data_IF_511642492006
#
_entry.id   IF_511642492006
#
_cell.length_a   1.000
_cell.length_b   1.000
_cell.length_c   1.000
_cell.angle_alpha   90.00
_cell.angle_beta   90.00
_cell.angle_gamma   90.00
#
_symmetry.space_group_name_H-M   'P 1'
#
loop_
_entity.id
_entity.type
_entity.pdbx_description
1 polymer ?
#
# COMPACT_ATOMS: atom_id res chain seq x y z
N UNK A 1 -6.60 51.66 -20.21
CA UNK A 1 -7.90 49.95 -19.83
C UNK A 1 -7.03 48.92 -19.69
N UNK A 2 -6.63 48.45 -18.12
CA UNK A 2 -5.69 47.63 -17.83
C UNK A 2 -7.10 46.25 -17.63
N UNK A 3 -6.28 45.17 -18.35
CA UNK A 3 -6.76 43.69 -17.95
C UNK A 3 -6.45 43.13 -16.84
N UNK A 4 -6.88 43.19 -15.96
CA UNK A 4 -6.55 42.09 -15.08
C UNK A 4 -6.75 40.93 -15.08
N UNK A 5 -5.57 40.18 -15.08
CA UNK A 5 -4.93 39.12 -15.30
C UNK A 5 -5.34 37.76 -13.84
N UNK A 6 -6.28 37.12 -14.85
CA UNK A 6 -6.99 35.89 -13.14
C UNK A 6 -6.14 34.98 -12.70
N UNK A 7 -6.49 35.41 -11.32
CA UNK A 7 -5.57 34.63 -10.12
C UNK A 7 -6.69 33.57 -9.60
N UNK A 8 -6.86 32.84 -10.31
CA UNK A 8 -8.60 31.72 -9.63
C UNK A 8 -8.25 30.66 -10.47
N UNK A 9 -6.63 30.01 -10.27
CA UNK A 9 -7.03 28.65 -11.50
C UNK A 9 -6.47 27.73 -10.53
N UNK A 10 -5.56 27.75 -9.53
CA UNK A 10 -5.12 26.71 -8.78
C UNK A 10 -5.92 25.81 -7.63
N UNK A 11 -7.11 26.66 -7.08
CA UNK A 11 -8.05 26.55 -5.33
C UNK A 11 -9.11 25.57 -6.83
N UNK A 12 -9.18 25.77 -8.16
CA UNK A 12 -10.90 25.32 -8.48
C UNK A 12 -10.13 24.09 -9.18
N UNK A 13 -8.63 23.62 -9.29
CA UNK A 13 -8.35 22.18 -9.73
C UNK A 13 -8.47 20.91 -8.69
N UNK A 14 -8.33 21.33 -7.14
CA UNK A 14 -8.37 20.33 -6.59
C UNK A 14 -9.70 20.10 -5.90
N UNK A 15 -10.77 21.15 -6.00
CA UNK A 15 -12.37 21.17 -6.11
C UNK A 15 -13.02 20.70 -7.49
N UNK A 16 -12.45 20.85 -8.76
CA UNK A 16 -12.92 19.90 -10.05
C UNK A 16 -12.66 18.70 -9.63
N UNK A 17 -11.43 18.12 -9.54
CA UNK A 17 -10.97 17.04 -9.07
C UNK A 17 -11.91 16.05 -8.31
N UNK A 18 -12.82 16.40 -7.13
CA UNK A 18 -13.57 15.81 -6.28
C UNK A 18 -14.91 16.44 -6.59
N UNK A 19 -15.06 17.52 -7.08
CA UNK A 19 -16.28 17.57 -7.94
C UNK A 19 -16.92 16.68 -9.35
N UNK A 20 -15.78 16.29 -10.10
CA UNK A 20 -15.98 15.60 -11.00
C UNK A 20 -15.84 13.97 -10.74
N UNK A 21 -15.23 13.78 -9.50
CA UNK A 21 -15.82 12.00 -8.95
C UNK A 21 -17.23 12.20 -8.89
N UNK A 22 -18.09 12.74 -8.61
CA UNK A 22 -19.37 13.09 -7.71
C UNK A 22 -20.00 13.01 -8.77
N UNK A 23 -19.89 13.23 -10.23
CA UNK A 23 -20.55 13.85 -11.07
C UNK A 23 -20.92 12.63 -12.10
N UNK A 24 -20.30 11.51 -12.09
CA UNK A 24 -19.72 10.61 -13.00
C UNK A 24 -20.36 8.94 -12.82
N UNK A 25 -20.90 8.57 -11.81
CA UNK A 25 -20.50 7.49 -11.29
C UNK A 25 -19.27 6.39 -11.11
N UNK A 26 -18.37 7.30 -11.09
CA UNK A 26 -17.17 6.77 -10.64
C UNK A 26 -16.95 5.97 -8.90
N UNK A 27 -17.26 7.63 -8.10
CA UNK A 27 -17.48 6.86 -6.77
C UNK A 27 -18.57 5.78 -6.37
N UNK A 28 -19.93 5.94 -7.57
CA UNK A 28 -20.58 4.83 -6.97
C UNK A 28 -20.11 3.49 -7.45
N UNK A 29 -19.23 3.49 -8.54
CA UNK A 29 -18.55 1.74 -8.77
C UNK A 29 -17.91 1.39 -8.11
N UNK A 30 -16.96 2.18 -7.78
CA UNK A 30 -15.49 1.95 -7.02
C UNK A 30 -16.15 1.56 -5.71
N UNK A 31 -16.86 2.25 -4.69
CA UNK A 31 -17.75 2.07 -3.31
C UNK A 31 -18.69 0.67 -3.61
N UNK A 32 -19.29 0.45 -4.44
CA UNK A 32 -19.95 -0.87 -4.96
C UNK A 32 -18.84 -1.96 -4.78
N UNK A 33 -18.52 -2.12 -5.76
CA UNK A 33 -17.21 -3.06 -6.28
C UNK A 33 -16.52 -3.44 -4.59
N UNK A 34 -15.86 -2.43 -4.21
CA UNK A 34 -14.83 -1.79 -3.06
C UNK A 34 -15.78 -2.52 -2.01
N UNK A 35 -16.73 -2.49 -1.33
CA UNK A 35 -17.56 -3.13 -0.57
C UNK A 35 -17.65 -4.39 -0.30
N UNK A 36 -18.19 -5.07 -1.74
CA UNK A 36 -18.55 -6.47 -2.34
C UNK A 36 -16.77 -7.05 -2.07
N UNK A 37 -15.69 -6.38 -2.42
CA UNK A 37 -14.37 -6.61 -2.22
C UNK A 37 -14.06 -6.72 -1.03
N UNK A 38 -13.97 -6.15 0.00
CA UNK A 38 -14.19 -6.29 1.29
C UNK A 38 -14.84 -7.35 2.06
N UNK A 39 -16.41 -7.55 1.68
CA UNK A 39 -16.90 -8.46 1.71
C UNK A 39 -16.27 -9.94 1.81
N UNK A 40 -16.08 -10.14 0.30
CA UNK A 40 -14.96 -11.36 0.00
C UNK A 40 -13.91 -11.59 0.56
N UNK A 41 -13.29 -10.31 1.06
CA UNK A 41 -11.81 -10.67 1.76
C UNK A 41 -12.25 -11.35 3.54
N UNK A 42 -13.18 -10.56 3.90
CA UNK A 42 -13.60 -11.36 5.46
C UNK A 42 -14.38 -12.57 5.34
N UNK A 43 -14.97 -13.19 4.21
CA UNK A 43 -15.38 -14.23 4.24
C UNK A 43 -14.05 -15.53 3.76
N UNK A 44 -13.58 -15.09 2.83
CA UNK A 44 -12.13 -15.98 2.85
C UNK A 44 -11.44 -15.95 4.43
N UNK A 45 -11.17 -15.10 4.96
CA UNK A 45 -10.60 -14.92 6.08
C UNK A 45 -11.38 -16.05 7.57
N UNK A 46 -12.40 -16.21 7.42
CA UNK A 46 -13.09 -17.16 8.64
C UNK A 46 -12.23 -18.45 8.37
N UNK A 47 -12.01 -18.65 7.42
CA UNK A 47 -11.01 -19.96 7.11
C UNK A 47 -9.53 -20.42 7.91
N UNK A 48 -9.67 -21.25 7.78
CA UNK A 48 -7.67 -22.06 8.29
C UNK A 48 -6.57 -20.44 7.43
N UNK A 49 -6.02 -20.47 8.28
CA UNK A 49 -5.02 -20.23 7.34
C UNK A 49 -3.17 -20.74 7.35
N UNK A 50 -2.34 -20.78 6.75
CA UNK A 50 -1.05 -21.80 6.34
C UNK A 50 -0.42 -22.02 7.76
N UNK A 51 -0.55 -22.91 7.77
CA UNK A 51 0.25 -23.76 9.10
C UNK A 51 -0.61 -23.92 10.42
N UNK A 52 -1.90 -24.00 10.43
CA UNK A 52 -3.03 -23.50 11.76
C UNK A 52 -2.89 -25.39 12.15
N UNK A 53 -2.65 -25.34 13.77
CA UNK A 53 -2.36 -26.62 14.42
C UNK A 53 -1.35 -27.37 13.90
N UNK A 54 -0.19 -27.13 13.27
CA UNK A 54 0.91 -27.76 12.79
C UNK A 54 2.50 -27.48 12.95
N UNK A 55 2.18 -27.93 14.25
CA UNK A 55 3.60 -27.99 15.32
C UNK A 55 4.45 -28.95 14.32
N UNK A 56 6.58 -28.28 14.30
CA UNK A 56 6.74 -27.49 15.37
C UNK A 56 6.93 -26.16 14.88
N UNK A 57 6.75 -25.87 13.64
CA UNK A 57 7.53 -24.28 12.99
C UNK A 57 5.88 -23.92 12.13
N UNK A 58 4.66 -24.39 12.40
CA UNK A 58 3.76 -23.83 11.66
C UNK A 58 3.43 -23.23 10.17
N UNK A 59 3.17 -22.06 9.68
CA UNK A 59 3.38 -21.60 8.59
C UNK A 59 3.63 -20.11 8.25
N UNK A 60 3.10 -19.21 7.29
CA UNK A 60 3.37 -18.32 7.00
C UNK A 60 2.71 -17.16 7.97
N UNK A 61 1.50 -17.35 8.67
CA UNK A 61 0.51 -16.58 9.93
C UNK A 61 1.23 -16.72 10.82
N UNK A 62 2.18 -17.59 11.28
CA UNK A 62 3.61 -17.52 12.43
C UNK A 62 4.71 -16.96 12.27
N UNK A 63 4.82 -16.96 11.16
CA UNK A 63 5.80 -16.17 10.61
C UNK A 63 6.06 -14.49 10.57
N UNK A 64 4.46 -14.34 10.43
CA UNK A 64 4.20 -12.81 10.54
C UNK A 64 3.88 -12.75 11.90
N UNK A 65 3.53 -13.40 12.99
CA UNK A 65 3.78 -13.09 14.31
C UNK A 65 4.58 -12.94 14.78
N UNK A 66 5.71 -13.90 14.30
CA UNK A 66 6.99 -13.98 15.44
C UNK A 66 7.82 -12.54 14.74
N UNK A 67 7.50 -12.24 13.32
CA UNK A 67 7.94 -10.92 13.18
C UNK A 67 7.51 -9.62 13.82
N UNK A 68 5.88 -9.65 14.71
CA UNK A 68 5.77 -8.79 15.08
C UNK A 68 5.92 -9.02 16.85
N UNK A 69 6.56 -10.07 17.26
CA UNK A 69 6.96 -10.18 18.48
C UNK A 69 8.33 -9.79 18.30
N UNK A 70 8.92 -10.34 17.36
CA UNK A 70 10.77 -9.48 17.62
C UNK A 70 10.56 -7.69 17.55
N UNK A 71 9.65 -7.69 16.56
CA UNK A 71 9.99 -6.04 15.90
C UNK A 71 9.74 -5.41 17.58
N UNK A 72 8.53 -5.58 18.00
CA UNK A 72 8.22 -5.29 19.41
C UNK A 72 8.88 -5.31 20.87
N UNK A 73 9.68 -6.25 20.71
CA UNK A 73 10.03 -6.75 21.85
C UNK A 73 11.70 -6.71 21.83
N UNK A 74 12.41 -6.28 20.66
CA UNK A 74 13.89 -6.22 20.53
C UNK A 74 14.28 -4.66 20.36
N UNK A 75 15.68 -4.60 20.32
CA UNK A 75 15.83 -3.12 19.53
C UNK A 75 16.43 -3.04 17.66
N UNK A 76 16.47 -2.39 17.35
CA UNK A 76 16.01 -2.32 16.03
C UNK A 76 17.70 -2.83 15.62
N UNK A 77 18.39 -3.20 15.81
CA UNK A 77 19.60 -3.59 15.51
C UNK A 77 19.96 -4.83 15.47
N UNK A 78 18.71 -5.71 16.18
CA UNK A 78 18.64 -7.14 16.47
C UNK A 78 17.62 -7.71 15.79
N UNK A 79 17.18 -7.09 14.84
CA UNK A 79 15.51 -7.92 13.90
C UNK A 79 16.30 -8.82 13.04
N UNK A 80 17.40 -8.31 12.62
CA UNK A 80 18.00 -9.18 11.48
C UNK A 80 19.14 -10.21 12.21
N UNK A 81 19.35 -9.73 13.25
CA UNK A 81 20.50 -11.06 13.59
C UNK A 81 20.17 -11.86 14.80
N UNK A 82 21.32 -13.29 14.88
CA UNK A 82 21.21 -14.61 15.33
C UNK A 82 21.63 -14.05 16.77
N UNK A 83 20.69 -14.55 17.88
CA UNK A 83 20.97 -13.99 18.99
C UNK A 83 20.33 -15.25 20.06
N UNK A 84 20.47 -15.24 21.46
CA UNK A 84 20.23 -15.64 22.17
C UNK A 84 18.34 -15.51 22.21
N UNK A 85 18.20 -14.18 21.77
CA UNK A 85 16.80 -13.32 22.04
C UNK A 85 16.34 -13.70 20.42
N UNK A 86 16.79 -14.03 19.33
CA UNK A 86 16.19 -14.23 18.28
C UNK A 86 16.95 -15.04 17.40
N UNK A 87 16.15 -16.32 17.15
CA UNK A 87 16.53 -17.53 16.41
C UNK A 87 16.13 -17.64 15.20
N UNK A 88 17.01 -16.88 13.77
CA UNK A 88 17.06 -17.03 12.47
C UNK A 88 16.32 -18.18 12.29
N UNK A 89 16.40 -19.01 12.37
CA UNK A 89 16.24 -20.64 12.01
C UNK A 89 14.45 -20.74 12.66
N UNK A 90 13.99 -19.95 12.95
CA UNK A 90 12.59 -19.85 13.28
C UNK A 90 12.06 -18.85 12.89
N UNK A 91 11.35 -18.51 11.75
CA UNK A 91 11.01 -18.15 10.74
C UNK A 91 11.91 -16.56 11.03
N UNK A 92 13.27 -16.18 10.78
CA UNK A 92 14.09 -15.11 10.98
C UNK A 92 12.95 -13.95 9.29
N UNK A 93 13.54 -12.80 10.02
CA UNK A 93 12.71 -11.70 9.41
C UNK A 93 13.77 -11.70 7.60
N UNK A 94 12.89 -11.95 6.56
CA UNK A 94 13.42 -12.06 5.62
C UNK A 94 13.53 -11.00 4.88
N UNK A 95 12.41 -9.93 4.64
CA UNK A 95 12.03 -8.94 3.91
C UNK A 95 13.07 -7.99 4.27
N UNK A 96 12.60 -6.69 3.71
CA UNK A 96 13.42 -5.42 3.83
C UNK A 96 12.93 -4.62 4.85
N UNK A 97 13.36 -3.89 5.11
CA UNK A 97 12.83 -2.86 6.36
C UNK A 97 11.50 -2.07 6.95
N UNK A 98 11.16 -1.90 5.80
CA UNK A 98 9.20 -1.37 5.51
C UNK A 98 8.70 -2.59 6.28
N UNK A 99 8.70 -4.10 6.00
CA UNK A 99 7.98 -4.49 6.56
C UNK A 99 8.21 -4.66 7.78
N UNK A 100 9.64 -4.91 8.43
CA UNK A 100 9.97 -4.74 9.99
C UNK A 100 9.35 -4.07 10.90
N UNK A 101 9.29 -2.45 9.95
CA UNK A 101 8.73 -1.40 10.47
C UNK A 101 7.14 -1.87 10.80
N UNK A 102 6.15 -2.37 9.49
CA UNK A 102 4.76 -2.91 9.78
C UNK A 102 4.48 -3.77 10.51
N UNK A 103 5.57 -4.85 10.85
CA UNK A 103 5.67 -5.47 11.94
C UNK A 103 5.56 -5.20 12.93
N UNK A 104 6.27 -3.64 13.41
CA UNK A 104 6.69 -3.30 14.55
C UNK A 104 5.07 -2.27 15.06
N UNK A 105 4.51 -1.86 13.79
CA UNK A 105 3.19 -1.19 14.51
C UNK A 105 1.95 -2.43 14.44
N UNK A 106 1.79 -3.54 14.09
CA UNK A 106 0.94 -4.56 13.56
C UNK A 106 0.94 -5.09 15.37
N UNK A 107 2.48 -5.27 15.54
CA UNK A 107 2.72 -5.92 16.40
C UNK A 107 2.75 -5.10 18.23
N UNK A 108 2.51 -3.77 17.93
CA UNK A 108 2.64 -2.71 18.91
C UNK A 108 0.48 -2.89 19.47
N UNK A 109 0.11 -3.06 18.27
CA UNK A 109 -1.66 -3.11 17.89
C UNK A 109 -1.53 -4.56 19.08
N UNK A 110 -1.46 -5.54 18.20
CA UNK A 110 -1.69 -6.83 18.61
C UNK A 110 -1.15 -7.00 20.47
N UNK A 111 0.16 -6.68 20.79
CA UNK A 111 0.21 -5.90 22.80
C UNK A 111 -0.60 -5.43 23.08
N UNK A 112 -1.52 -4.08 22.40
CA UNK A 112 -2.29 -4.03 23.21
C UNK A 112 -3.34 -4.47 23.70
N UNK A 113 -3.95 -5.20 22.27
CA UNK A 113 -5.12 -6.19 23.13
C UNK A 113 -5.12 -7.70 23.56
N UNK A 114 -3.88 -8.32 22.99
CA UNK A 114 -3.77 -9.44 23.11
C UNK A 114 -1.93 -9.56 23.54
N UNK A 115 -1.00 -9.21 24.43
CA UNK A 115 0.05 -9.28 25.11
C UNK A 115 0.46 -10.72 24.98
N UNK A 116 -0.15 -12.17 25.49
CA UNK A 116 0.36 -13.03 24.81
C UNK A 116 0.38 -13.76 23.25
N UNK A 117 -0.06 -12.67 22.62
CA UNK A 117 0.53 -13.22 20.59
C UNK A 117 1.89 -12.72 20.81
N UNK A 118 2.12 -12.01 21.26
CA UNK A 118 3.40 -11.38 21.02
C UNK A 118 4.34 -11.42 21.92
N UNK A 119 4.42 -12.15 23.26
CA UNK A 119 5.47 -12.15 24.06
C UNK A 119 6.65 -12.95 23.90
N UNK A 120 7.67 -12.28 24.01
CA UNK A 120 9.23 -12.82 23.80
C UNK A 120 8.79 -14.55 24.48
N UNK A 121 9.88 -15.61 23.56
CA UNK A 121 10.01 -16.70 23.92
C UNK A 121 8.73 -17.73 24.21
N UNK A 122 7.76 -17.30 24.80
CA UNK A 122 6.46 -17.63 25.14
C UNK A 122 5.46 -17.70 24.06
N UNK A 123 5.30 -16.71 23.40
CA UNK A 123 4.26 -16.37 22.48
C UNK A 123 4.74 -17.30 21.14
N UNK A 124 5.66 -18.46 21.22
CA UNK A 124 5.73 -18.81 19.26
C UNK A 124 4.43 -20.51 19.65
N UNK A 125 4.19 -20.26 17.92
CA UNK A 125 3.39 -21.35 18.09
C UNK A 125 1.80 -21.07 18.69
N UNK A 126 1.83 -19.87 19.17
CA UNK A 126 0.65 -19.08 20.25
C UNK A 126 -0.64 -19.32 19.04
N UNK A 127 -1.92 -20.39 19.67
CA UNK A 127 -3.19 -20.11 18.72
C UNK A 127 -4.19 -19.99 20.13
N UNK A 128 -4.42 -18.80 19.35
CA UNK A 128 -5.89 -18.14 20.04
C UNK A 128 -7.17 -17.51 19.19
N UNK A 129 -8.03 -18.04 19.15
CA UNK A 129 -9.30 -16.97 18.39
C UNK A 129 -8.91 -15.68 18.33
N UNK A 130 -9.20 -14.99 19.43
CA UNK A 130 -8.62 -13.66 19.34
C UNK A 130 -7.22 -13.18 18.76
N UNK A 131 -6.39 -14.00 19.15
CA UNK A 131 -4.74 -13.73 18.15
C UNK A 131 -5.59 -13.96 16.60
N UNK A 132 -6.03 -15.06 16.32
CA UNK A 132 -6.68 -15.23 14.76
C UNK A 132 -7.09 -13.84 14.27
N UNK A 133 -8.00 -13.34 15.21
CA UNK A 133 -8.86 -12.71 14.62
C UNK A 133 -8.39 -10.84 14.32
N UNK A 134 -7.55 -10.67 15.51
CA UNK A 134 -6.64 -9.15 15.44
C UNK A 134 -5.82 -9.22 14.08
N UNK A 135 -5.14 -10.61 13.50
CA UNK A 135 -4.23 -10.53 12.58
C UNK A 135 -5.09 -10.84 11.27
N UNK A 136 -6.16 -10.84 11.61
CA UNK A 136 -7.04 -10.79 10.16
C UNK A 136 -7.48 -9.23 9.71
N UNK A 137 -7.61 -8.64 11.43
CA UNK A 137 -7.78 -7.45 10.48
C UNK A 137 -6.29 -6.45 10.68
N UNK A 138 -5.63 -6.90 10.88
CA UNK A 138 -4.20 -6.10 10.33
C UNK A 138 -3.72 -6.30 9.00
N UNK A 139 -4.29 -7.38 8.01
CA UNK A 139 -3.96 -7.49 6.73
C UNK A 139 -5.23 -7.00 6.04
N UNK A 140 -6.62 -6.57 6.78
CA UNK A 140 -7.87 -6.39 6.47
C UNK A 140 -7.35 -4.48 6.32
N UNK A 141 -6.88 -3.84 6.94
CA UNK A 141 -6.79 -2.71 6.57
C UNK A 141 -5.59 -1.89 6.54
N UNK A 142 -4.48 -3.12 6.34
CA UNK A 142 -3.55 -2.69 5.77
C UNK A 142 -3.57 -2.70 4.00
N UNK A 143 -4.86 -3.68 3.63
CA UNK A 143 -5.51 -3.47 2.40
C UNK A 143 -6.52 -1.95 1.76
N UNK A 144 -7.06 -1.63 2.84
CA UNK A 144 -8.32 -0.53 3.08
C UNK A 144 -7.18 0.77 3.26
N UNK A 145 -6.19 0.53 3.52
CA UNK A 145 -5.39 1.90 4.05
C UNK A 145 -4.42 2.32 2.99
N UNK A 146 -3.75 0.98 2.04
CA UNK A 146 -3.10 1.30 1.24
C UNK A 146 -3.69 0.93 -0.51
N UNK A 147 -3.78 -0.61 -0.58
CA UNK A 147 -4.16 -1.20 -2.04
C UNK A 147 -5.51 -0.44 -2.36
N UNK A 148 -6.26 -0.59 -1.61
CA UNK A 148 -7.60 0.37 -2.23
C UNK A 148 -7.68 1.88 -2.30
N UNK A 149 -6.78 2.81 -1.69
CA UNK A 149 -7.05 3.77 -1.90
C UNK A 149 -5.44 4.38 -3.24
N UNK A 150 -4.96 3.36 -3.40
CA UNK A 150 -3.93 3.49 -4.66
C UNK A 150 -4.90 2.82 -5.68
N UNK A 151 -5.36 1.96 -5.20
CA UNK A 151 -6.66 1.40 -6.97
C UNK A 151 -7.66 2.84 -7.48
N UNK A 152 -8.04 3.27 -6.29
CA UNK A 152 -8.63 4.10 -6.54
C UNK A 152 -8.15 5.56 -7.05
N UNK A 153 -7.00 5.97 -6.89
CA UNK A 153 -6.25 6.59 -7.20
C UNK A 153 -5.82 6.49 -8.75
N UNK A 154 -5.35 5.37 -9.05
CA UNK A 154 -5.41 5.04 -10.63
C UNK A 154 -6.30 4.86 -11.86
N UNK A 155 -7.86 4.11 -10.70
CA UNK A 155 -8.74 4.45 -11.38
C UNK A 155 -8.77 5.82 -12.33
N UNK A 156 -9.12 6.95 -11.21
CA UNK A 156 -9.22 7.93 -11.37
C UNK A 156 -8.35 8.89 -12.25
N UNK A 157 -7.04 8.35 -12.41
CA UNK A 157 -6.02 8.80 -13.52
C UNK A 157 -6.50 8.50 -14.96
N UNK A 158 -6.54 7.28 -14.94
CA UNK A 158 -6.87 6.05 -15.99
C UNK A 158 -8.28 6.73 -16.74
N UNK A 159 -9.04 7.26 -16.40
CA UNK A 159 -10.46 7.58 -16.24
C UNK A 159 -10.28 9.34 -16.53
N UNK A 160 -9.96 9.65 -16.01
CA UNK A 160 -9.75 11.69 -16.01
C UNK A 160 -10.06 12.06 -17.48
N UNK A 161 -9.79 11.27 -18.41
CA UNK A 161 -10.40 12.41 -20.03
C UNK A 161 -11.35 10.85 -20.68
N UNK A 162 -12.47 10.34 -20.74
CA UNK A 162 -13.32 9.59 -20.97
C UNK A 162 -13.67 9.91 -22.25
N UNK A 163 -12.80 8.82 -23.59
CA UNK A 163 -13.45 8.33 -24.75
C UNK A 163 -14.89 7.86 -24.41
N UNK A 164 -15.90 7.82 -24.72
CA UNK A 164 -16.60 6.94 -24.44
C UNK A 164 -17.09 5.72 -24.52
N UNK A 165 -16.57 5.02 -25.41
CA UNK A 165 -16.51 3.69 -24.85
C UNK A 165 -15.13 3.21 -24.24
N UNK A 166 -14.45 4.06 -23.22
CA UNK A 166 -13.66 4.00 -21.86
C UNK A 166 -14.54 3.30 -20.70
N UNK A 167 -15.73 4.27 -20.75
CA UNK A 167 -16.63 4.37 -19.24
C UNK A 167 -16.99 2.94 -19.23
N UNK A 168 -17.65 2.59 -20.20
CA UNK A 168 -18.57 1.08 -19.62
C UNK A 168 -17.24 0.04 -18.99
N UNK A 169 -16.31 0.23 -19.44
CA UNK A 169 -14.83 -1.31 -18.83
C UNK A 169 -14.88 -0.35 -16.98
N UNK A 170 -14.92 0.76 -16.75
CA UNK A 170 -14.43 1.55 -15.06
C UNK A 170 -15.09 -0.07 -14.00
N UNK A 171 -16.11 -0.51 -14.57
CA UNK A 171 -16.79 -1.52 -13.38
C UNK A 171 -16.14 -2.77 -13.84
N UNK A 172 -15.88 -3.34 -15.06
CA UNK A 172 -14.54 -4.14 -14.85
C UNK A 172 -13.38 -4.39 -14.32
N UNK A 173 -12.26 -3.70 -14.93
CA UNK A 173 -10.98 -2.67 -14.27
C UNK A 173 -11.10 -2.61 -12.65
N UNK A 174 -12.34 -2.14 -12.27
CA UNK A 174 -12.23 -1.94 -10.93
C UNK A 174 -12.44 -3.47 -10.13
N UNK A 175 -13.44 -4.21 -10.63
CA UNK A 175 -13.50 -5.61 -10.39
C UNK A 175 -12.27 -6.83 -10.61
N UNK A 176 -11.50 -5.62 -11.36
CA UNK A 176 -10.46 -6.71 -11.96
C UNK A 176 -9.49 -7.18 -10.94
N UNK A 177 -9.69 -5.42 -10.56
CA UNK A 177 -7.94 -4.96 -9.67
C UNK A 177 -8.62 -5.56 -8.10
N UNK A 178 -9.84 -5.56 -7.62
CA UNK A 178 -10.15 -5.75 -6.35
C UNK A 178 -10.72 -6.78 -6.09
N UNK A 179 -10.60 -7.74 -6.90
CA UNK A 179 -11.67 -8.99 -7.12
C UNK A 179 -10.77 -9.98 -7.36
N UNK A 180 -9.40 -9.66 -7.51
CA UNK A 180 -8.72 -10.54 -8.01
C UNK A 180 -8.27 -11.79 -6.87
N UNK A 181 -9.08 -13.30 -7.33
CA UNK A 181 -9.21 -14.10 -6.78
C UNK A 181 -7.79 -14.76 -5.84
N UNK A 182 -6.36 -14.81 -6.40
CA UNK A 182 -5.43 -15.57 -6.44
C UNK A 182 -4.71 -14.56 -5.24
N UNK A 183 -4.81 -12.99 -5.04
CA UNK A 183 -4.66 -12.12 -4.10
C UNK A 183 -5.79 -12.30 -2.85
N UNK A 184 -6.95 -12.80 -3.43
CA UNK A 184 -7.84 -12.14 -2.06
C UNK A 184 -7.07 -13.62 -1.34
N UNK A 185 -7.36 -15.09 -2.02
CA UNK A 185 -6.86 -16.14 -1.38
C UNK A 185 -5.71 -16.24 -0.67
N UNK A 186 -4.36 -15.56 -1.16
CA UNK A 186 -2.94 -15.53 -0.66
C UNK A 186 -2.84 -14.49 0.11
N UNK A 187 -3.89 -13.45 0.18
CA UNK A 187 -3.76 -12.33 1.77
C UNK A 187 -4.75 -12.59 3.04
N UNK A 188 -5.49 -13.20 2.61
CA UNK A 188 -7.08 -13.48 3.58
C UNK A 188 -6.98 -14.85 3.77
N UNK A 189 -6.57 -15.79 3.05
CA UNK A 189 -6.92 -17.23 3.57
C UNK A 189 -5.58 -17.29 3.90
N UNK A 190 -4.56 -17.71 2.97
CA UNK A 190 -3.41 -18.01 3.35
C UNK A 190 -2.42 -17.26 4.55
N UNK A 191 -2.84 -15.87 4.45
CA UNK A 191 -2.36 -14.84 5.28
C UNK A 191 -0.59 -14.36 4.88
N UNK A 192 -0.63 -13.55 3.93
CA UNK A 192 0.20 -12.11 3.31
C UNK A 192 -0.25 -10.69 3.78
N UNK A 193 1.12 -10.29 3.33
CA UNK A 193 0.56 -8.61 3.12
C UNK A 193 1.25 -8.26 1.85
N UNK A 194 0.32 -9.14 0.57
CA UNK A 194 0.93 -8.55 -0.69
C UNK A 194 0.49 -7.47 -1.07
N UNK A 195 -1.03 -6.75 -0.94
CA UNK A 195 -1.63 -5.55 -1.60
C UNK A 195 -0.75 -4.31 -0.64
N UNK A 196 0.79 -4.56 -0.06
CA UNK A 196 0.91 -3.34 0.30
C UNK A 196 1.84 -2.95 -0.32
N UNK A 197 3.04 -3.66 -0.28
CA UNK A 197 3.75 -4.04 -1.86
C UNK A 197 3.55 -3.42 -3.51
N UNK A 198 2.33 -4.31 -3.56
CA UNK A 198 1.71 -4.12 -5.09
C UNK A 198 0.35 -2.62 -4.53
N UNK A 199 0.15 -1.82 -3.85
CA UNK A 199 -0.73 -0.93 -3.29
C UNK A 199 -0.07 0.16 -3.65
N UNK A 200 1.79 0.03 -2.92
CA UNK A 200 2.41 1.13 -3.59
C UNK A 200 2.71 1.26 -4.78
N UNK A 201 3.04 0.35 -5.30
CA UNK A 201 3.45 -0.18 -7.01
C UNK A 201 2.40 0.54 -7.97
N UNK A 202 0.85 0.16 -7.47
CA UNK A 202 -0.08 0.72 -7.90
C UNK A 202 0.18 2.31 -8.29
N UNK A 203 -0.35 2.60 -6.83
CA UNK A 203 -0.03 3.95 -6.25
C UNK A 203 1.29 4.77 -7.22
N UNK A 204 2.47 4.35 -7.57
CA UNK A 204 3.70 4.61 -7.86
C UNK A 204 2.95 5.16 -9.90
N UNK A 205 2.64 4.13 -10.31
CA UNK A 205 2.17 4.05 -11.77
C UNK A 205 1.15 4.95 -12.05
N UNK A 206 0.25 5.21 -10.76
CA UNK A 206 -0.90 6.40 -11.00
C UNK A 206 -0.27 7.76 -10.87
N UNK A 207 0.86 8.07 -10.32
CA UNK A 207 1.67 9.15 -9.72
C UNK A 207 2.27 9.26 -11.14
N UNK A 208 3.21 8.62 -11.60
CA UNK A 208 3.62 8.68 -13.34
C UNK A 208 2.97 9.04 -14.39
N UNK A 209 1.73 8.33 -14.23
CA UNK A 209 0.71 8.93 -15.50
C UNK A 209 -0.15 10.12 -15.22
N UNK A 210 -0.25 10.35 -14.29
CA UNK A 210 -0.46 11.91 -13.58
C UNK A 210 0.41 13.20 -13.66
N UNK A 211 1.62 12.45 -14.11
CA UNK A 211 2.45 13.61 -14.46
C UNK A 211 4.19 13.60 -13.10
N UNK A 212 3.47 12.84 -12.22
CA UNK A 212 3.87 13.34 -10.50
C UNK A 212 5.01 12.35 -10.74
N UNK A 213 6.14 12.68 -11.20
CA UNK A 213 7.21 11.20 -11.38
C UNK A 213 8.23 11.24 -10.11
N UNK A 214 8.28 12.52 -9.21
CA UNK A 214 9.25 12.36 -7.56
C UNK A 214 8.16 11.36 -7.15
N UNK A 215 7.18 11.75 -6.80
CA UNK A 215 5.89 10.81 -5.60
C UNK A 215 5.85 9.46 -6.31
N UNK A 216 5.81 9.46 -7.97
CA UNK A 216 6.04 7.85 -8.18
C UNK A 216 7.02 7.04 -7.96
N UNK A 217 8.36 7.91 -8.10
CA UNK A 217 9.70 6.68 -7.26
C UNK A 217 9.78 6.89 -6.24
N UNK A 218 8.97 7.60 -5.29
CA UNK A 218 8.83 7.45 -3.48
C UNK A 218 8.21 6.21 -3.48
N UNK A 219 6.89 6.61 -3.77
CA UNK A 219 5.79 5.00 -3.60
C UNK A 219 6.63 3.75 -4.45
N UNK A 220 7.13 3.78 -5.54
CA UNK A 220 8.09 2.74 -5.75
C UNK A 220 9.26 2.52 -4.64
N UNK A 221 9.84 2.86 -4.31
CA UNK A 221 10.93 3.26 -3.71
C UNK A 221 10.31 2.63 -2.34
N UNK A 222 8.94 2.41 -2.16
CA UNK A 222 8.71 2.34 -0.71
C UNK A 222 7.80 0.63 -1.25
N UNK A 223 7.37 0.11 -2.33
CA UNK A 223 7.25 -0.93 -2.78
C UNK A 223 8.17 -1.85 -2.81
N UNK A 224 9.70 -1.78 -3.09
CA UNK A 224 10.97 -2.49 -3.12
C UNK A 224 11.31 -2.33 -1.50
N UNK A 225 11.01 -1.58 -1.00
CA UNK A 225 11.46 -1.67 0.50
C UNK A 225 10.24 -2.80 1.22
N UNK A 226 9.05 -2.98 0.81
CA UNK A 226 8.75 -3.51 1.52
C UNK A 226 8.73 -5.77 1.49
N UNK A 227 8.63 -5.27 -0.44
CA UNK A 227 8.83 -6.49 -0.94
C UNK A 227 9.86 -6.73 -1.62
N UNK A 228 11.27 -7.15 -1.65
CA UNK A 228 11.90 -7.54 -2.74
C UNK A 228 11.47 -7.98 -3.97
N UNK A 229 10.76 -8.73 -3.99
CA UNK A 229 9.61 -9.24 -4.91
C UNK A 229 9.51 -7.97 -5.74
N UNK A 230 9.13 -6.65 -5.76
CA UNK A 230 8.68 -5.20 -6.28
C UNK A 230 9.78 -5.25 -7.03
N UNK A 231 11.11 -5.60 -7.36
CA UNK A 231 12.41 -5.77 -8.17
C UNK A 231 11.86 -5.80 -9.59
N UNK A 232 10.84 -6.75 -9.81
CA UNK A 232 10.48 -7.26 -10.58
C UNK A 232 10.37 -6.45 -11.84
N UNK A 233 9.69 -5.20 -11.27
CA UNK A 233 8.76 -3.74 -11.66
C UNK A 233 10.20 -3.11 -12.13
N UNK A 234 11.08 -3.17 -11.41
CA UNK A 234 12.25 -2.32 -11.31
C UNK A 234 12.82 -2.15 -12.76
N UNK A 235 13.08 -2.82 -14.11
CA UNK A 235 13.71 -2.49 -15.44
C UNK A 235 12.49 -1.35 -15.94
N UNK A 236 11.56 -1.81 -15.42
CA UNK A 236 10.28 -0.68 -16.40
C UNK A 236 9.97 0.43 -15.48
N UNK A 237 9.97 0.41 -14.30
CA UNK A 237 10.49 1.81 -13.93
C UNK A 237 11.15 2.43 -14.28
N UNK A 238 12.73 1.91 -14.06
CA UNK A 238 14.25 2.79 -14.59
C UNK A 238 13.81 3.13 -15.80
N UNK A 239 13.46 1.84 -17.01
CA UNK A 239 13.72 2.88 -18.25
C UNK A 239 12.54 3.31 -18.91
N UNK A 240 11.42 3.72 -18.24
CA UNK A 240 10.52 5.02 -18.07
C UNK A 240 10.87 6.38 -17.77
N UNK A 241 11.47 6.34 -16.53
CA UNK A 241 11.88 7.94 -15.85
C UNK A 241 13.22 7.86 -16.42
N UNK A 242 14.01 7.01 -16.92
CA UNK A 242 15.28 7.33 -17.42
C UNK A 242 15.25 8.03 -19.01
N UNK A 243 14.29 7.28 -19.44
CA UNK A 243 13.78 8.07 -20.65
C UNK A 243 13.11 8.93 -21.29
N UNK A 244 12.18 9.39 -19.94
CA UNK A 244 11.84 10.74 -19.54
C UNK A 244 12.90 11.60 -19.07
N UNK A 245 13.97 11.77 -18.59
CA UNK A 245 14.45 12.27 -18.40
C UNK A 245 15.84 12.69 -19.53
N UNK A 246 16.11 11.99 -19.93
CA UNK A 246 16.56 11.94 -21.34
C UNK A 246 16.42 13.11 -22.33
N UNK A 247 14.84 13.11 -22.14
CA UNK A 247 13.76 13.91 -23.24
C UNK A 247 13.91 15.40 -22.76
N UNK A 248 14.31 15.62 -21.75
CA UNK A 248 13.72 17.03 -21.01
C UNK A 248 14.55 17.90 -21.26
N UNK A 249 14.72 19.07 -22.19
CA UNK A 249 15.25 20.22 -22.39
C UNK A 249 16.14 20.96 -21.55
N UNK A 250 15.73 20.81 -20.23
CA UNK A 250 16.52 21.75 -19.37
C UNK A 250 15.39 20.88 -17.68
N UNK A 251 16.89 19.56 -17.23
CA UNK A 251 16.65 18.90 -16.43
C UNK A 251 16.19 19.82 -14.58
N UNK A 252 17.39 20.69 -14.59
CA UNK A 252 17.13 21.32 -13.08
C UNK A 252 16.23 22.48 -12.71
N UNK A 253 15.66 23.02 -13.92
CA UNK A 253 14.35 24.36 -14.17
C UNK A 253 12.89 23.50 -13.53
N UNK A 254 12.69 22.36 -14.31
CA UNK A 254 11.17 22.05 -13.77
C UNK A 254 11.53 21.28 -12.87
N UNK A 255 12.07 20.56 -11.98
CA UNK A 255 12.29 19.50 -10.71
C UNK A 255 12.35 20.49 -9.83
N UNK A 256 12.86 21.76 -9.60
CA UNK A 256 12.88 22.89 -8.71
C UNK A 256 11.48 23.55 -8.90
N UNK A 257 10.83 23.95 -9.91
CA UNK A 257 9.34 24.44 -9.85
C UNK A 257 8.57 23.51 -9.51
N UNK A 258 8.82 22.44 -9.45
CA UNK A 258 7.77 21.05 -9.20
C UNK A 258 7.88 21.13 -6.99
N UNK A 259 8.98 21.43 -7.07
CA UNK A 259 9.30 21.40 -5.02
C UNK A 259 8.80 22.86 -4.97
N UNK A 260 9.28 23.88 -5.88
CA UNK A 260 8.83 24.99 -5.01
C UNK A 260 7.44 25.54 -5.57
N UNK A 261 7.06 24.84 -6.14
CA UNK A 261 5.22 25.31 -6.43
C UNK A 261 4.58 24.86 -5.56
N UNK A 262 4.76 23.70 -4.53
CA UNK A 262 3.78 23.48 -3.60
C UNK A 262 4.31 24.64 -2.24
N UNK A 263 5.37 24.50 -2.55
CA UNK A 263 5.90 25.90 -1.31
C UNK A 263 5.64 27.16 -1.23
N UNK A 264 5.71 28.19 -2.99
CA UNK A 264 5.15 29.06 -2.99
C UNK A 264 3.97 29.41 -3.01
N UNK A 265 2.90 28.31 -3.19
CA UNK A 265 1.69 28.51 -3.00
C UNK A 265 0.97 28.73 -1.53
N UNK A 266 1.93 28.42 -0.70
CA UNK A 266 1.27 28.45 0.86
C UNK A 266 1.84 30.14 1.41
N UNK A 267 2.76 30.32 1.10
CA UNK A 267 3.56 31.19 1.04
C UNK A 267 2.51 32.82 0.57
N UNK A 268 1.91 32.73 -0.31
CA UNK A 268 0.97 33.76 -0.83
C UNK A 268 -0.48 33.91 -0.83
N UNK A 269 -0.76 33.04 -0.08
CA UNK A 269 -1.84 32.61 0.69
C UNK A 269 -2.04 33.25 2.07
N UNK A 270 -0.76 34.34 2.84
CA UNK A 270 -1.11 34.35 3.97
C UNK A 270 -0.41 36.33 3.90
N UNK A 271 -0.82 36.88 2.95
CA UNK A 271 -0.55 38.46 3.19
C UNK A 271 -2.07 38.48 1.90
#
# INVERSE_FOLDING_TARGET
MGKTKKVRESARDDFDCWWWLIQNGTPTVFITVGLFALLVRVAVSLHPYSGAANPPKFGDYEAQRHWMEITTNLPVKEWYRNSSSNDLSYWGLDYPPLTAYQSFIHGSFLRFFHPQSVALFTSRGHESYLGKLLMRWTVLSSDALIFFPAVLYFIVVRYKQPSRGLKSELPWHTAALLLSPCLILIDHGHFQFNCISLGFTIGAVAAILSGKDFVGSVLYCLALNHKQMSAYFAPAFFSHLLGKSLRQKHPIVEEHLQLYGGLIYIQHSLF
#
